data_IF_648127362431
#
_entry.id   IF_648127362431
#
_cell.length_a   1.000
_cell.length_b   1.000
_cell.length_c   1.000
_cell.angle_alpha   90.00
_cell.angle_beta   90.00
_cell.angle_gamma   90.00
#
_symmetry.space_group_name_H-M   'P 1'
#
loop_
_entity.id
_entity.type
_entity.pdbx_description
1 polymer ?
#
# COMPACT_ATOMS: atom_id res chain seq x y z
N UNK A 1 -13.43 -5.97 -5.32
CA UNK A 1 -12.52 -4.68 -4.89
C UNK A 1 -11.31 -4.99 -5.13
N UNK A 2 -10.86 -4.18 -5.36
CA UNK A 2 -8.83 -4.42 -5.96
C UNK A 2 -8.05 -3.16 -4.88
N UNK A 3 -7.42 -3.53 -3.87
CA UNK A 3 -6.36 -2.86 -3.44
C UNK A 3 -4.98 -2.55 -3.79
N UNK A 4 -4.29 -1.30 -3.66
CA UNK A 4 -3.24 -1.36 -3.68
C UNK A 4 -2.49 -0.52 -2.69
N UNK A 5 -1.21 -0.93 -2.62
CA UNK A 5 -0.25 0.09 -1.24
C UNK A 5 0.38 1.92 -1.79
N UNK A 6 0.39 2.58 -1.18
CA UNK A 6 0.99 3.86 -1.65
C UNK A 6 2.12 3.75 -0.38
N UNK A 7 3.26 3.90 -1.31
CA UNK A 7 4.43 3.35 -0.20
C UNK A 7 5.51 4.90 -0.26
N UNK A 8 5.80 5.32 0.93
CA UNK A 8 6.54 6.16 0.54
C UNK A 8 7.97 6.20 0.29
N UNK A 9 8.75 6.71 -0.70
CA UNK A 9 9.75 6.70 -1.01
C UNK A 9 10.94 7.64 -1.32
N UNK A 10 11.52 8.43 0.05
CA UNK A 10 12.33 9.46 0.26
C UNK A 10 11.00 10.50 0.97
N UNK A 11 10.91 11.57 -0.09
CA UNK A 11 10.09 12.41 0.40
C UNK A 11 8.71 12.55 -0.41
N UNK A 12 8.24 11.32 -1.73
CA UNK A 12 7.33 11.28 -2.75
C UNK A 12 6.62 10.21 -2.13
N UNK A 13 5.60 10.02 -2.06
CA UNK A 13 4.75 8.73 -2.31
C UNK A 13 4.43 8.44 -3.74
N UNK A 14 4.19 7.05 -3.74
CA UNK A 14 4.71 6.14 -4.91
C UNK A 14 3.59 5.30 -4.64
N UNK A 15 2.59 4.86 -5.92
CA UNK A 15 2.10 3.49 -5.79
C UNK A 15 2.34 2.01 -6.60
N UNK A 16 2.51 0.96 -5.59
CA UNK A 16 2.71 -0.16 -5.67
C UNK A 16 2.19 -0.87 -6.93
N UNK A 17 3.27 -1.81 -7.34
CA UNK A 17 2.57 -2.33 -8.50
C UNK A 17 1.99 -3.72 -8.70
N UNK A 18 1.91 -3.73 -7.25
CA UNK A 18 0.69 -4.80 -6.99
C UNK A 18 -0.64 -4.38 -6.55
N UNK A 19 -1.24 -5.26 -7.17
CA UNK A 19 -2.37 -5.18 -6.42
C UNK A 19 -3.22 -6.67 -5.84
N UNK A 20 -3.65 -6.33 -4.92
CA UNK A 20 -4.50 -6.96 -3.56
C UNK A 20 -5.87 -7.25 -3.96
N UNK A 21 -6.23 -8.39 -3.42
CA UNK A 21 -7.98 -8.72 -3.76
C UNK A 21 -8.37 -8.62 -3.11
N UNK A 22 -7.75 -8.37 -1.74
CA UNK A 22 -7.94 -8.86 -0.20
C UNK A 22 -7.24 -7.40 0.60
N UNK A 23 -8.65 -6.79 1.53
CA UNK A 23 -8.02 -5.61 2.25
C UNK A 23 -6.56 -5.85 3.02
N UNK A 24 -7.16 -7.65 3.19
CA UNK A 24 -6.46 -8.56 4.37
C UNK A 24 -5.09 -8.13 3.94
N UNK A 25 -4.55 -8.84 2.71
CA UNK A 25 -3.58 -9.11 2.09
C UNK A 25 -2.94 -7.36 1.60
N UNK A 26 -3.61 -6.85 1.73
CA UNK A 26 -2.73 -5.33 1.48
C UNK A 26 -2.42 -5.00 3.32
N UNK A 27 -2.76 -5.27 4.01
CA UNK A 27 -3.10 -5.32 5.39
C UNK A 27 -1.89 -6.00 5.62
N UNK A 28 -1.73 -6.85 5.40
CA UNK A 28 -0.58 -7.58 5.47
C UNK A 28 0.96 -7.32 5.36
N UNK A 29 0.76 -7.00 3.84
CA UNK A 29 1.82 -6.30 3.18
C UNK A 29 2.18 -5.13 4.09
N UNK A 30 1.27 -4.23 4.33
CA UNK A 30 1.60 -3.17 4.95
C UNK A 30 2.08 -3.21 6.03
N UNK A 31 1.70 -3.99 7.18
CA UNK A 31 1.99 -4.39 8.43
C UNK A 31 3.67 -4.69 8.23
N UNK A 32 4.14 -5.53 6.81
CA UNK A 32 5.77 -5.76 6.50
C UNK A 32 6.68 -5.01 6.41
N UNK A 33 6.09 -3.83 5.41
CA UNK A 33 6.67 -2.41 5.06
C UNK A 33 7.00 -2.03 6.49
N UNK A 34 6.27 -1.74 7.36
CA UNK A 34 6.15 -0.84 8.39
C UNK A 34 7.62 -1.45 9.23
N UNK A 35 7.80 -2.83 9.56
CA UNK A 35 8.24 -3.54 10.31
C UNK A 35 9.90 -2.90 9.58
N UNK A 36 9.97 -2.70 8.60
CA UNK A 36 11.31 -2.39 7.74
C UNK A 36 11.46 -0.97 8.15
N UNK A 37 10.57 -0.10 8.17
CA UNK A 37 10.77 1.03 8.71
C UNK A 37 9.79 1.93 7.38
N UNK A 38 9.26 1.79 6.72
CA UNK A 38 8.84 2.16 5.38
C UNK A 38 7.69 2.51 5.32
N UNK A 39 6.98 3.43 5.65
CA UNK A 39 5.51 4.04 5.60
C UNK A 39 4.50 3.68 4.29
N UNK A 40 3.38 3.15 4.55
CA UNK A 40 2.95 2.81 3.51
C UNK A 40 1.20 3.45 3.77
N UNK A 41 0.26 3.18 2.59
CA UNK A 41 -1.04 3.60 3.16
C UNK A 41 -1.67 2.45 2.06
N UNK A 42 -2.92 2.22 2.23
CA UNK A 42 -3.92 1.38 1.79
C UNK A 42 -4.69 2.50 0.91
N UNK A 43 -4.89 1.87 -0.66
CA UNK A 43 -5.35 2.60 -1.43
C UNK A 43 -6.48 1.66 -2.08
N UNK A 44 -7.50 2.04 -3.24
CA UNK A 44 -8.50 1.31 -4.07
C UNK A 44 -7.25 1.32 -5.62
N UNK A 45 -7.93 0.83 -6.49
CA UNK A 45 -7.66 0.25 -7.80
C UNK A 45 -7.48 1.61 -8.16
N UNK A 46 -8.15 2.90 -7.63
CA UNK A 46 -8.05 3.79 -8.77
C UNK A 46 -6.94 4.73 -7.71
N UNK A 47 -6.20 4.41 -6.79
CA UNK A 47 -5.18 5.25 -6.36
C UNK A 47 -5.95 6.16 -4.98
N UNK A 48 -7.19 6.04 -5.41
CA UNK A 48 -7.83 6.55 -3.69
C UNK A 48 -7.62 6.34 -2.79
N UNK A 49 -7.41 7.22 -1.49
CA UNK A 49 -6.63 6.47 -0.33
C UNK A 49 -8.07 5.91 0.55
N UNK A 50 -8.50 4.68 1.04
CA UNK A 50 -9.02 4.53 1.53
C UNK A 50 -9.08 5.65 3.40
#
# INVERSE_FOLDING_TARGET
>A
MKYRLLVKVGRSWKHGKVVYDSYLEAQIRQEELRLVGIKSRITDDLGCEL
#
